data_IF_126453832328
#
_entry.id   IF_126453832328
#
_cell.length_a   1.000
_cell.length_b   1.000
_cell.length_c   1.000
_cell.angle_alpha   90.00
_cell.angle_beta   90.00
_cell.angle_gamma   90.00
#
_symmetry.space_group_name_H-M   'P 1'
#
loop_
_entity.id
_entity.type
_entity.pdbx_description
1 polymer ?
#
# COMPACT_ATOMS: atom_id res chain seq x y z
N UNK A 1 -6.28 -5.68 11.10
CA UNK A 1 -6.01 -7.39 10.86
C UNK A 1 -7.26 -7.49 9.65
N UNK A 2 -6.88 -8.09 8.86
CA UNK A 2 -8.16 -8.73 7.88
C UNK A 2 -8.20 -10.05 7.60
N UNK A 3 -9.67 -10.40 7.82
CA UNK A 3 -10.44 -11.61 7.83
C UNK A 3 -10.32 -11.86 6.81
N UNK A 4 -9.34 -12.86 6.57
CA UNK A 4 -9.15 -14.04 5.40
C UNK A 4 -10.13 -15.13 5.07
N UNK A 5 -11.16 -15.78 5.84
CA UNK A 5 -11.60 -16.75 6.64
C UNK A 5 -12.95 -16.77 7.55
N UNK A 6 -14.33 -17.00 7.13
CA UNK A 6 -15.14 -16.90 7.98
C UNK A 6 -16.08 -18.29 7.15
N UNK A 7 -16.44 -19.25 8.68
CA UNK A 7 -17.26 -20.35 8.38
C UNK A 7 -17.73 -20.52 9.64
N UNK A 8 -18.84 -21.21 9.54
CA UNK A 8 -19.83 -21.39 10.72
C UNK A 8 -20.49 -22.89 10.46
N UNK A 9 -20.54 -23.74 11.34
CA UNK A 9 -21.02 -24.67 11.55
C UNK A 9 -22.53 -24.57 12.71
N UNK A 10 -23.87 -24.43 12.55
CA UNK A 10 -24.94 -24.29 13.49
C UNK A 10 -24.22 -23.25 14.24
N UNK A 11 -24.44 -23.28 15.24
CA UNK A 11 -23.70 -21.88 16.20
C UNK A 11 -22.38 -21.77 16.45
N UNK A 12 -21.93 -22.51 15.66
CA UNK A 12 -20.16 -22.09 16.01
C UNK A 12 -19.64 -21.49 14.47
N UNK A 13 -18.88 -20.43 14.86
CA UNK A 13 -17.97 -19.82 13.72
C UNK A 13 -16.87 -19.74 14.11
N UNK A 14 -15.72 -19.97 12.96
CA UNK A 14 -14.56 -20.17 12.83
C UNK A 14 -14.16 -18.75 12.05
N UNK A 15 -13.16 -18.12 12.74
CA UNK A 15 -12.51 -17.23 11.68
C UNK A 15 -10.88 -17.18 11.70
N UNK A 16 -10.45 -16.61 10.52
CA UNK A 16 -9.20 -16.25 10.06
C UNK A 16 -8.87 -14.70 9.86
N UNK A 17 -7.51 -14.54 10.72
CA UNK A 17 -7.53 -13.17 9.99
C UNK A 17 -5.93 -13.17 10.03
N UNK A 18 -5.15 -12.34 8.87
CA UNK A 18 -3.78 -11.76 8.50
C UNK A 18 -3.51 -10.55 9.48
N UNK A 19 -2.67 -10.20 9.68
CA UNK A 19 -2.15 -9.23 10.36
C UNK A 19 -1.09 -8.31 8.50
N UNK A 20 -1.44 -7.30 8.42
CA UNK A 20 -0.27 -6.47 7.28
C UNK A 20 1.35 -7.13 7.99
N UNK A 21 1.98 -7.52 6.79
CA UNK A 21 3.18 -8.35 6.84
C UNK A 21 4.16 -8.03 7.59
N UNK A 22 4.81 -7.95 8.28
CA UNK A 22 5.97 -7.92 9.13
C UNK A 22 6.87 -8.89 9.06
N UNK A 23 8.03 -8.46 7.79
CA UNK A 23 9.38 -9.46 8.05
C UNK A 23 9.81 -10.32 9.13
N UNK A 24 9.88 -9.51 9.85
CA UNK A 24 10.29 -10.15 11.22
C UNK A 24 9.04 -11.08 12.14
N UNK A 25 7.83 -11.11 11.57
CA UNK A 25 6.94 -12.08 12.49
C UNK A 25 7.73 -13.71 12.24
N UNK A 26 6.99 -14.16 13.36
CA UNK A 26 7.37 -15.81 13.64
C UNK A 26 6.50 -16.04 12.41
N UNK A 27 7.27 -17.32 11.78
CA UNK A 27 6.02 -17.83 10.36
C UNK A 27 5.21 -18.53 10.70
N UNK A 28 5.05 -19.12 12.02
CA UNK A 28 4.41 -19.65 12.63
C UNK A 28 2.98 -19.02 13.14
N UNK A 29 2.77 -17.47 13.30
CA UNK A 29 2.19 -17.04 13.65
C UNK A 29 1.82 -15.49 13.17
N UNK A 30 1.06 -16.48 12.10
CA UNK A 30 0.99 -15.08 10.72
C UNK A 30 -0.91 -14.95 10.61
N UNK A 31 -1.23 -16.11 10.82
CA UNK A 31 -2.93 -15.98 11.26
C UNK A 31 -2.84 -16.09 12.35
N UNK A 32 -4.49 -15.38 12.89
CA UNK A 32 -4.99 -15.48 14.34
C UNK A 32 -6.10 -16.24 13.74
N UNK A 33 -6.72 -17.26 14.41
CA UNK A 33 -7.29 -18.00 14.15
C UNK A 33 -8.41 -18.34 15.46
N UNK A 34 -9.54 -17.60 15.53
CA UNK A 34 -10.77 -17.57 16.53
C UNK A 34 -12.05 -18.74 16.12
N UNK A 35 -11.97 -19.10 17.25
CA UNK A 35 -13.34 -20.00 17.29
C UNK A 35 -14.29 -19.56 18.02
N UNK A 36 -15.29 -19.82 17.88
CA UNK A 36 -16.35 -19.10 18.94
C UNK A 36 -17.89 -19.89 18.70
N UNK A 37 -17.94 -20.33 19.63
CA UNK A 37 -19.21 -21.46 19.70
C UNK A 37 -20.34 -21.08 20.94
N UNK A 38 -21.56 -21.63 20.06
CA UNK A 38 -23.15 -21.16 20.91
C UNK A 38 -23.46 -19.98 20.38
N UNK A 39 -22.72 -19.25 19.54
CA UNK A 39 -23.27 -17.80 19.23
C UNK A 39 -25.14 -18.01 19.04
N UNK A 40 -25.91 -17.29 19.71
CA UNK A 40 -27.19 -16.89 19.29
C UNK A 40 -27.22 -15.91 18.13
N UNK A 41 -26.68 -15.26 17.34
CA UNK A 41 -26.44 -14.78 16.05
C UNK A 41 -25.70 -14.87 14.92
N UNK A 42 -25.48 -16.34 15.01
CA UNK A 42 -24.24 -16.51 14.17
C UNK A 42 -24.51 -16.24 12.63
N UNK A 43 -25.47 -15.85 12.40
CA UNK A 43 -25.99 -15.07 10.56
C UNK A 43 -25.62 -13.48 10.34
N UNK A 44 -26.30 -12.86 11.65
CA UNK A 44 -25.25 -11.92 11.54
C UNK A 44 -23.88 -11.45 11.53
N UNK A 45 -23.07 -12.64 12.48
CA UNK A 45 -22.10 -12.74 12.48
C UNK A 45 -21.10 -13.10 11.24
N UNK A 46 -21.82 -13.55 10.69
CA UNK A 46 -21.02 -14.55 9.47
C UNK A 46 -20.99 -13.28 8.36
N UNK A 47 -22.53 -12.77 8.50
CA UNK A 47 -22.46 -11.67 7.45
C UNK A 47 -21.47 -10.27 7.04
N UNK A 48 -21.13 -9.95 8.74
CA UNK A 48 -20.22 -8.88 9.22
C UNK A 48 -18.97 -9.27 8.85
N UNK A 49 -18.43 -10.39 8.49
CA UNK A 49 -17.32 -10.64 8.32
C UNK A 49 -16.97 -11.42 6.89
N UNK A 50 -18.00 -11.64 6.24
CA UNK A 50 -17.58 -11.87 5.16
C UNK A 50 -18.04 -10.68 4.14
N UNK A 51 -18.64 -9.84 4.40
CA UNK A 51 -18.49 -8.57 3.73
C UNK A 51 -17.47 -7.52 3.47
N UNK A 52 -16.53 -8.21 4.54
CA UNK A 52 -15.23 -7.56 4.83
C UNK A 52 -14.38 -8.26 4.97
N UNK A 53 -14.46 -9.29 3.80
CA UNK A 53 -13.04 -10.76 3.70
C UNK A 53 -12.22 -9.76 2.79
N UNK A 54 -10.84 -9.52 2.96
CA UNK A 54 -9.57 -9.12 2.80
C UNK A 54 -10.02 -7.64 2.09
N UNK A 55 -10.99 -6.28 2.48
CA UNK A 55 -11.45 -5.57 1.82
C UNK A 55 -10.91 -4.88 2.98
N UNK A 56 -11.10 -4.86 4.29
CA UNK A 56 -11.11 -3.76 5.34
C UNK A 56 -10.54 -4.33 6.49
N UNK A 57 -9.30 -3.39 7.30
CA UNK A 57 -9.26 -4.25 8.32
C UNK A 57 -10.17 -3.76 9.71
N UNK A 58 -10.00 -4.86 10.67
CA UNK A 58 -10.99 -5.21 11.55
C UNK A 58 -10.18 -5.37 12.82
N UNK A 59 -10.41 -4.49 14.00
CA UNK A 59 -9.92 -4.48 15.41
C UNK A 59 -10.64 -5.51 15.91
N UNK A 60 -9.67 -5.84 16.54
CA UNK A 60 -10.48 -6.96 17.71
C UNK A 60 -10.26 -7.00 19.38
N UNK A 61 -11.44 -6.95 19.75
CA UNK A 61 -11.02 -6.52 21.34
C UNK A 61 -12.09 -7.79 22.16
N UNK A 62 -11.04 -8.86 23.14
CA UNK A 62 -11.40 -9.74 23.52
C UNK A 62 -11.35 -9.43 24.64
N UNK A 63 -12.89 -10.21 25.65
CA UNK A 63 -13.24 -9.86 26.86
C UNK A 63 -13.54 -11.08 27.00
N UNK A 64 -13.06 -12.09 28.29
CA UNK A 64 -13.40 -13.60 27.95
C UNK A 64 -13.85 -14.10 27.36
N UNK A 65 -15.48 -14.31 27.06
CA UNK A 65 -16.20 -14.41 26.12
C UNK A 65 -16.85 -14.18 25.11
N UNK A 66 -16.19 -12.74 25.33
CA UNK A 66 -17.15 -11.73 24.38
C UNK A 66 -15.76 -11.12 22.99
N UNK A 67 -16.14 -12.00 21.90
CA UNK A 67 -15.12 -10.60 20.95
C UNK A 67 -16.05 -9.57 20.17
N UNK A 68 -15.52 -8.40 20.55
CA UNK A 68 -15.30 -7.23 19.79
C UNK A 68 -15.36 -6.86 18.94
N UNK A 69 -15.68 -7.12 17.53
CA UNK A 69 -14.94 -6.56 15.70
C UNK A 69 -15.50 -5.46 15.86
N UNK A 70 -14.43 -4.19 15.80
CA UNK A 70 -14.68 -2.70 14.96
C UNK A 70 -14.38 -2.68 13.80
N UNK A 71 -14.70 -2.16 12.82
CA UNK A 71 -14.72 -2.15 11.77
C UNK A 71 -14.42 -0.59 10.51
N UNK A 72 -14.10 0.08 9.87
CA UNK A 72 -14.10 1.17 9.82
C UNK A 72 -15.45 2.23 9.46
N UNK A 73 -15.83 3.36 9.60
CA UNK A 73 -17.26 3.83 9.61
C UNK A 73 -18.00 3.15 11.12
N UNK A 74 -17.18 3.29 12.15
CA UNK A 74 -17.73 2.78 13.57
C UNK A 74 -18.53 1.53 13.29
N UNK A 75 -18.81 0.59 12.23
CA UNK A 75 -19.47 -0.72 12.53
C UNK A 75 -18.76 -1.51 13.66
N UNK A 76 -19.62 -1.52 14.27
CA UNK A 76 -19.38 -2.77 15.60
C UNK A 76 -20.15 -3.78 15.63
N UNK A 77 -19.56 -5.26 16.01
CA UNK A 77 -20.03 -6.15 15.92
C UNK A 77 -19.44 -6.94 17.65
N UNK A 78 -20.33 -6.90 18.27
CA UNK A 78 -20.01 -7.48 19.91
C UNK A 78 -20.82 -8.80 19.93
N UNK A 79 -20.00 -10.06 19.92
CA UNK A 79 -19.98 -11.62 20.10
C UNK A 79 -19.85 -12.29 21.21
N UNK A 80 -20.85 -12.72 22.31
CA UNK A 80 -21.16 -13.52 23.39
C UNK A 80 -21.33 -14.54 22.61
N UNK A 81 -20.16 -15.86 23.11
CA UNK A 81 -19.86 -17.11 22.79
C UNK A 81 -19.99 -17.94 24.06
N UNK A 82 -20.39 -19.07 24.14
CA UNK A 82 -20.40 -20.18 25.53
C UNK A 82 -19.30 -20.50 25.40
N UNK A 83 -18.16 -20.18 24.55
CA UNK A 83 -16.65 -20.85 24.44
C UNK A 83 -16.13 -19.77 23.44
N UNK A 84 -15.14 -19.58 23.59
CA UNK A 84 -14.38 -18.84 22.91
C UNK A 84 -12.87 -19.16 22.98
N UNK A 85 -12.23 -19.37 21.62
CA UNK A 85 -10.71 -20.47 21.84
C UNK A 85 -9.89 -19.52 20.50
N UNK A 86 -8.86 -18.70 21.00
CA UNK A 86 -7.86 -17.97 20.11
C UNK A 86 -6.26 -19.11 20.24
N UNK A 87 -6.18 -19.37 18.86
CA UNK A 87 -5.19 -20.06 18.74
C UNK A 87 -4.45 -19.16 17.57
N UNK A 88 -3.06 -19.46 17.12
CA UNK A 88 -1.98 -18.74 15.68
C UNK A 88 -1.64 -20.12 15.19
N UNK A 89 -2.06 -19.52 13.41
CA UNK A 89 -1.45 -20.68 12.52
C UNK A 89 -0.06 -20.24 11.84
N UNK A 90 -0.25 -20.94 10.59
CA UNK A 90 0.21 -20.53 9.31
C UNK A 90 -0.59 -20.32 8.36
N UNK A 91 -0.25 -19.52 7.18
CA UNK A 91 -1.43 -19.38 6.03
C UNK A 91 -1.13 -20.32 5.48
N UNK A 92 -2.58 -20.34 5.16
CA UNK A 92 -3.06 -21.60 4.13
C UNK A 92 -2.73 -21.39 2.65
N UNK A 93 -2.70 -21.96 2.05
CA UNK A 93 -2.61 -21.92 0.48
C UNK A 93 -2.95 -20.70 -0.27
N UNK A 94 -4.61 -20.91 -0.12
CA UNK A 94 -5.23 -19.21 -0.69
C UNK A 94 -5.07 -17.69 0.01
N UNK A 95 -4.71 -17.82 1.42
CA UNK A 95 -4.18 -16.89 2.17
C UNK A 95 -2.66 -16.61 1.39
N UNK A 96 -1.72 -17.90 1.66
CA UNK A 96 -0.47 -17.13 0.86
C UNK A 96 -0.21 -16.68 -0.55
N UNK A 97 -1.61 -16.84 -1.64
CA UNK A 97 -2.01 -16.76 -2.93
C UNK A 97 -2.13 -15.39 -3.20
N UNK A 98 -3.28 -15.23 -1.86
CA UNK A 98 -3.63 -13.89 -2.55
C UNK A 98 -2.95 -12.85 -1.48
N UNK A 99 -2.08 -13.10 -0.96
CA UNK A 99 -1.19 -12.10 -0.47
C UNK A 99 0.43 -11.76 -1.13
N UNK A 100 0.50 -13.11 -2.13
CA UNK A 100 1.72 -12.89 -2.95
C UNK A 100 0.68 -11.87 -4.41
N UNK A 101 -0.16 -12.11 -4.58
CA UNK A 101 -0.91 -11.70 -5.50
C UNK A 101 -0.82 -9.75 -5.06
N UNK A 102 -1.24 -9.42 -3.89
CA UNK A 102 -1.23 -8.53 -3.72
C UNK A 102 0.71 -7.80 -3.64
N UNK A 103 1.14 -8.33 -3.29
CA UNK A 103 2.57 -7.76 -3.06
C UNK A 103 3.07 -7.93 -4.74
N UNK A 104 2.92 -8.95 -5.75
CA UNK A 104 2.83 -8.66 -6.75
C UNK A 104 2.27 -7.13 -7.51
N UNK A 105 1.30 -6.99 -7.40
CA UNK A 105 0.48 -5.59 -7.56
C UNK A 105 1.47 -4.63 -7.08
N UNK A 106 1.84 -4.43 -5.57
CA UNK A 106 2.84 -3.64 -5.18
C UNK A 106 3.64 -3.32 -6.07
N UNK A 107 4.26 -4.34 -6.49
CA UNK A 107 5.68 -4.47 -7.40
C UNK A 107 5.41 -3.89 -8.86
N UNK A 108 4.48 -4.33 -9.28
CA UNK A 108 4.20 -3.61 -10.76
C UNK A 108 3.66 -1.95 -10.75
N UNK A 109 2.92 -1.75 -9.30
CA UNK A 109 2.95 -0.38 -9.48
C UNK A 109 4.07 0.55 -8.60
N UNK A 110 4.86 0.11 -8.14
CA UNK A 110 6.17 1.00 -7.85
C UNK A 110 7.10 0.55 -9.39
N UNK A 111 6.83 -0.15 -10.17
CA UNK A 111 7.70 -0.33 -11.53
C UNK A 111 6.93 0.82 -12.50
N UNK A 112 5.87 0.75 -12.62
CA UNK A 112 5.14 1.85 -13.51
C UNK A 112 5.51 3.11 -12.67
N UNK A 113 5.57 3.00 -11.65
CA UNK A 113 6.13 4.70 -10.46
C UNK A 113 7.08 5.01 -11.31
N UNK A 114 8.13 4.61 -11.07
CA UNK A 114 9.46 4.42 -11.57
C UNK A 114 9.78 4.36 -12.79
N UNK A 115 9.11 3.59 -13.79
CA UNK A 115 9.51 4.33 -15.28
C UNK A 115 8.65 5.31 -15.42
N UNK A 116 7.88 5.80 -15.40
CA UNK A 116 7.22 7.47 -15.47
C UNK A 116 7.61 8.04 -14.64
N UNK A 117 8.39 8.02 -13.60
CA UNK A 117 9.50 9.02 -13.05
C UNK A 117 10.60 9.47 -13.68
N UNK A 118 11.33 8.20 -14.97
CA UNK A 118 12.23 8.53 -15.63
C UNK A 118 11.74 8.94 -17.04
N UNK A 119 10.53 8.70 -17.18
CA UNK A 119 10.31 9.20 -18.55
C UNK A 119 10.35 10.90 -18.55
N UNK A 120 9.56 11.05 -17.08
CA UNK A 120 9.82 12.63 -16.65
C UNK A 120 10.95 13.20 -16.80
N UNK A 121 11.98 12.34 -16.20
CA UNK A 121 13.16 12.74 -15.99
C UNK A 121 13.86 13.46 -17.58
N UNK A 122 13.76 12.42 -18.42
CA UNK A 122 14.54 12.39 -19.45
C UNK A 122 13.91 13.56 -20.94
N UNK A 123 12.49 13.67 -20.62
CA UNK A 123 11.61 14.99 -20.94
C UNK A 123 12.24 16.36 -20.39
N UNK A 124 12.50 16.34 -19.44
CA UNK A 124 13.00 17.61 -18.38
C UNK A 124 14.42 17.91 -18.97
N UNK A 125 15.36 16.84 -18.98
CA UNK A 125 16.61 16.49 -19.72
C UNK A 125 16.88 16.94 -21.26
N UNK A 126 15.87 16.55 -22.09
CA UNK A 126 15.50 16.75 -23.44
C UNK A 126 15.44 18.15 -23.60
N UNK A 127 14.04 18.99 -22.65
CA UNK A 127 13.70 20.32 -22.68
C UNK A 127 15.13 21.15 -22.35
N UNK A 128 15.63 20.76 -21.24
CA UNK A 128 16.95 21.62 -20.81
C UNK A 128 18.08 21.68 -21.71
N UNK A 129 18.24 20.54 -22.64
CA UNK A 129 19.50 20.52 -23.38
C UNK A 129 18.69 21.39 -24.89
N UNK A 130 17.32 21.10 -25.10
CA UNK A 130 16.92 22.19 -26.56
C UNK A 130 17.01 23.63 -26.15
N UNK A 131 16.73 24.29 -24.37
CA UNK A 131 16.71 25.63 -24.35
C UNK A 131 18.03 25.83 -24.43
N UNK A 132 18.83 24.79 -23.77
CA UNK A 132 20.48 25.39 -23.89
C UNK A 132 20.81 26.06 -25.31
N UNK A 133 20.50 25.30 -26.20
CA UNK A 133 20.64 25.50 -27.68
C UNK A 133 20.25 26.43 -28.14
N UNK A 134 18.58 26.51 -27.63
CA UNK A 134 18.23 27.65 -28.37
C UNK A 134 18.53 29.23 -27.65
N UNK A 135 19.33 28.81 -26.39
CA UNK A 135 19.89 30.48 -25.87
C UNK A 135 20.94 30.30 -26.56
N UNK A 136 21.70 29.23 -26.70
CA UNK A 136 23.32 29.51 -27.43
C UNK A 136 22.97 30.31 -28.90
N UNK A 137 22.36 29.84 -29.58
CA UNK A 137 21.65 30.42 -31.47
C UNK A 137 21.20 31.79 -31.01
N UNK A 138 20.77 32.23 -29.83
CA UNK A 138 20.28 33.69 -29.55
C UNK A 138 21.62 34.53 -29.40
N UNK A 139 22.06 34.47 -28.39
CA UNK A 139 23.69 34.95 -27.92
C UNK A 139 24.30 35.19 -28.78
N UNK A 140 24.74 34.37 -29.89
CA UNK A 140 25.74 34.65 -31.12
C UNK A 140 25.14 35.89 -32.14
N UNK A 141 23.67 35.73 -31.91
CA UNK A 141 23.45 37.59 -32.12
C UNK A 141 23.99 38.67 -31.50
N UNK A 142 24.07 38.91 -30.36
CA UNK A 142 24.81 40.15 -29.47
C UNK A 142 25.79 40.09 -29.48
N UNK A 143 26.26 41.67 -29.17
CA UNK A 143 27.29 41.82 -28.95
C UNK A 143 27.97 41.49 -27.32
N UNK A 144 28.93 41.00 -27.48
CA UNK A 144 29.87 40.28 -25.85
C UNK A 144 30.39 41.38 -25.52
N UNK A 145 29.50 41.01 -24.02
CA UNK A 145 30.14 41.68 -22.68
C UNK A 145 28.81 42.89 -22.51
N UNK A 146 27.98 43.03 -23.53
CA UNK A 146 26.44 43.95 -23.30
C UNK A 146 25.88 43.31 -22.66
N UNK A 147 24.29 43.93 -21.77
CA UNK A 147 23.79 43.32 -20.99
C UNK A 147 22.71 42.17 -21.59
N UNK A 148 22.37 42.14 -22.48
CA UNK A 148 22.05 40.48 -23.06
C UNK A 148 22.90 39.76 -23.24
N UNK A 149 23.88 39.65 -23.59
CA UNK A 149 25.13 38.58 -23.54
C UNK A 149 24.97 37.96 -21.64
N UNK A 150 25.12 38.85 -20.97
CA UNK A 150 25.67 38.63 -19.64
C UNK A 150 24.34 37.56 -19.21
N UNK A 151 23.35 38.57 -19.56
CA UNK A 151 22.08 38.03 -18.86
C UNK A 151 21.94 36.01 -19.91
N UNK A 152 22.04 36.11 -20.87
CA UNK A 152 22.08 34.69 -21.39
C UNK A 152 23.24 33.74 -20.65
N UNK A 153 24.65 34.17 -20.52
CA UNK A 153 25.22 33.48 -19.62
C UNK A 153 25.13 32.66 -18.72
N UNK A 154 24.19 34.05 -17.21
CA UNK A 154 23.51 33.96 -16.62
C UNK A 154 22.29 32.50 -16.65
N UNK A 155 21.42 32.43 -17.59
CA UNK A 155 20.55 31.75 -17.85
C UNK A 155 21.34 30.30 -18.69
N UNK A 156 22.26 29.96 -19.06
CA UNK A 156 23.06 29.11 -19.56
C UNK A 156 23.79 28.33 -18.67
N UNK A 157 24.35 29.35 -17.32
CA UNK A 157 25.13 28.36 -16.47
C UNK A 157 23.90 27.82 -15.33
N UNK A 158 22.49 28.46 -15.64
CA UNK A 158 21.56 27.37 -14.89
C UNK A 158 21.14 26.64 -15.29
N UNK A 159 20.76 26.64 -16.81
CA UNK A 159 20.57 25.45 -17.64
C UNK A 159 21.95 24.43 -17.10
N UNK A 160 22.67 24.48 -17.52
CA UNK A 160 23.89 23.75 -17.31
C UNK A 160 23.96 22.50 -15.93
N UNK A 161 23.38 23.72 -15.08
CA UNK A 161 23.72 22.80 -13.58
C UNK A 161 22.63 22.13 -13.28
N UNK A 162 21.29 22.64 -13.91
CA UNK A 162 20.28 21.53 -13.65
C UNK A 162 20.36 20.05 -14.55
N UNK A 163 20.96 20.53 -15.53
CA UNK A 163 21.37 18.94 -16.33
C UNK A 163 22.13 18.09 -15.74
N UNK A 164 23.61 18.65 -15.28
CA UNK A 164 24.21 18.06 -14.53
C UNK A 164 23.70 17.24 -13.23
N UNK A 165 22.82 18.17 -12.85
CA UNK A 165 21.85 17.33 -11.28
C UNK A 165 21.07 16.57 -12.07
N UNK A 166 20.42 16.10 -13.06
CA UNK A 166 19.88 14.90 -13.73
C UNK A 166 20.48 13.95 -14.22
N UNK A 167 21.58 14.00 -14.33
CA UNK A 167 22.50 13.06 -14.54
C UNK A 167 23.94 12.44 -13.58
N UNK A 168 23.35 12.90 -12.44
CA UNK A 168 23.73 12.22 -10.84
C UNK A 168 22.40 11.19 -10.75
#
# INVERSE_FOLDING_TARGET
>A
MYVTQCEHAGSALQLRFVHDFHPTSPRNEQVLQISLEGLRNVSTCVEFFRDRQYTKPIYLELDEKTLTATADAGALLSMNATALTVSYDRLNQDELRKELDLVYEWYLGADRSCANAYKRINAIRSLTAESIRRIESKSSGHARGGTASVLYGQQLHLLNRILQLLDE
#
